data_IF_947437445168
#
_entry.id   IF_947437445168
#
_cell.length_a   1.000
_cell.length_b   1.000
_cell.length_c   1.000
_cell.angle_alpha   90.00
_cell.angle_beta   90.00
_cell.angle_gamma   90.00
#
_symmetry.space_group_name_H-M   'P 1'
#
loop_
_entity.id
_entity.type
_entity.pdbx_description
1 polymer ?
#
# COMPACT_ATOMS: atom_id res chain seq x y z
N UNK A 1 11.95 32.02 8.20
CA UNK A 1 11.52 31.94 7.04
C UNK A 1 11.60 30.54 6.85
N UNK A 2 13.68 29.61 6.82
CA UNK A 2 13.98 28.17 6.68
C UNK A 2 12.06 27.39 6.65
N UNK A 3 11.74 27.51 8.50
CA UNK A 3 10.76 26.54 9.01
C UNK A 3 9.51 26.60 8.23
N UNK A 4 9.08 27.73 7.98
CA UNK A 4 7.90 28.32 7.50
C UNK A 4 7.85 28.25 5.94
N UNK A 5 8.71 27.97 5.14
CA UNK A 5 9.19 27.10 3.43
C UNK A 5 8.91 25.82 3.77
N UNK A 6 9.46 25.21 4.86
CA UNK A 6 9.44 23.59 5.21
C UNK A 6 8.01 23.23 5.42
N UNK A 7 7.29 23.58 5.91
CA UNK A 7 6.04 23.69 6.41
C UNK A 7 5.14 23.52 5.33
N UNK A 8 5.62 25.05 4.37
CA UNK A 8 4.61 25.17 3.28
C UNK A 8 4.57 24.00 2.18
N UNK A 9 5.39 23.76 2.42
CA UNK A 9 6.16 22.13 1.19
C UNK A 9 5.04 20.93 1.38
N UNK A 10 4.88 20.56 2.68
CA UNK A 10 4.13 19.64 2.97
C UNK A 10 2.88 19.56 2.55
N UNK A 11 2.47 21.41 2.94
CA UNK A 11 0.88 21.54 2.95
C UNK A 11 0.28 21.56 1.22
N UNK A 12 1.17 21.37 0.56
CA UNK A 12 1.22 21.64 -0.60
C UNK A 12 1.38 20.01 -1.64
N UNK A 13 2.03 19.54 -1.06
CA UNK A 13 2.26 18.01 -1.20
C UNK A 13 0.95 17.04 -0.72
N UNK A 14 0.76 17.47 -0.02
CA UNK A 14 -0.68 17.07 0.49
C UNK A 14 -2.12 17.41 -0.22
N UNK A 15 -1.88 18.89 -0.81
CA UNK A 15 -3.17 19.19 -1.82
C UNK A 15 -3.05 18.68 -2.82
N UNK A 16 -1.83 18.17 -3.31
CA UNK A 16 -1.31 17.82 -4.74
C UNK A 16 -1.87 16.33 -4.42
N UNK A 17 -1.72 15.39 -3.34
CA UNK A 17 -1.94 13.88 -3.25
C UNK A 17 -3.13 14.34 -3.33
N UNK A 18 -4.07 14.99 -2.36
CA UNK A 18 -5.72 14.91 -2.72
C UNK A 18 -6.31 15.39 -4.20
N UNK A 19 -6.13 16.36 -4.56
CA UNK A 19 -6.12 16.45 -5.94
C UNK A 19 -6.25 15.52 -7.19
N UNK A 20 -5.10 14.59 -6.77
CA UNK A 20 -5.26 13.53 -7.39
C UNK A 20 -6.06 12.64 -7.23
N UNK A 21 -6.10 11.85 -5.93
CA UNK A 21 -7.18 10.79 -5.70
C UNK A 21 -8.19 11.41 -5.88
N UNK A 22 -8.93 12.77 -5.57
CA UNK A 22 -10.20 13.02 -6.47
C UNK A 22 -10.02 12.91 -8.25
N UNK A 23 -8.98 12.56 -8.33
CA UNK A 23 -9.25 12.70 -10.27
C UNK A 23 -9.30 11.23 -10.08
N UNK A 24 -8.59 10.75 -9.22
CA UNK A 24 -9.00 8.92 -9.29
C UNK A 24 -10.04 8.45 -9.21
N UNK A 25 -10.56 9.01 -7.91
CA UNK A 25 -12.22 8.52 -8.03
C UNK A 25 -13.06 9.00 -9.17
N UNK A 26 -13.01 10.44 -9.21
CA UNK A 26 -13.82 10.67 -10.50
C UNK A 26 -13.89 9.98 -11.75
N UNK A 27 -12.40 9.61 -12.03
CA UNK A 27 -11.98 8.47 -13.33
C UNK A 27 -12.82 7.64 -12.85
N UNK A 28 -12.75 7.01 -11.99
CA UNK A 28 -13.27 5.87 -10.98
C UNK A 28 -15.24 5.53 -11.89
N UNK A 29 -15.38 6.40 -11.29
CA UNK A 29 -17.26 6.81 -11.48
C UNK A 29 -17.62 6.81 -12.98
N UNK A 30 -16.64 7.39 -13.76
CA UNK A 30 -16.80 7.66 -15.68
C UNK A 30 -16.29 6.24 -16.32
N UNK A 31 -16.15 5.24 -16.42
CA UNK A 31 -15.95 3.85 -16.75
C UNK A 31 -14.60 4.12 -17.51
N UNK A 32 -13.96 5.53 -17.83
CA UNK A 32 -12.44 5.92 -18.38
C UNK A 32 -11.51 4.93 -17.63
N UNK A 33 -11.44 5.02 -16.48
CA UNK A 33 -10.49 4.29 -15.26
C UNK A 33 -10.29 2.27 -16.02
N UNK A 34 -11.70 1.84 -16.51
CA UNK A 34 -11.21 0.66 -16.55
C UNK A 34 -10.49 0.06 -18.09
N UNK A 35 -11.06 1.40 -19.00
CA UNK A 35 -10.31 1.23 -20.33
C UNK A 35 -9.02 1.22 -20.20
N UNK A 36 -8.43 2.07 -19.21
CA UNK A 36 -7.03 2.56 -19.18
C UNK A 36 -6.42 1.30 -18.35
N UNK A 37 -7.14 0.70 -17.21
CA UNK A 37 -6.54 -0.60 -16.92
C UNK A 37 -6.19 -1.38 -17.16
N UNK A 38 -7.25 -1.72 -18.41
CA UNK A 38 -7.46 -2.85 -19.34
C UNK A 38 -5.68 -2.87 -20.11
N UNK A 39 -6.02 -1.79 -20.61
CA UNK A 39 -4.99 -1.20 -22.05
C UNK A 39 -3.23 -1.37 -20.86
N UNK A 40 -3.18 -1.36 -19.89
CA UNK A 40 -1.85 -1.49 -18.91
C UNK A 40 -1.79 -3.02 -18.99
N UNK A 41 -2.96 -3.74 -18.59
CA UNK A 41 -3.07 -4.59 -18.12
C UNK A 41 -2.95 -5.60 -18.95
N UNK A 42 -3.13 -5.49 -20.51
CA UNK A 42 -2.60 -6.43 -21.40
C UNK A 42 -1.32 -6.18 -21.63
N UNK A 43 -1.00 -4.92 -22.06
CA UNK A 43 0.56 -4.29 -22.49
C UNK A 43 1.13 -5.17 -21.39
N UNK A 44 1.56 -5.20 -20.57
CA UNK A 44 1.86 -6.54 -19.07
C UNK A 44 1.70 -7.54 -19.51
N UNK A 45 0.77 -8.22 -19.77
CA UNK A 45 0.72 -9.93 -19.90
C UNK A 45 1.44 -9.91 -21.18
N UNK A 46 1.59 -9.11 -22.06
CA UNK A 46 1.47 -8.96 -23.49
C UNK A 46 3.69 -9.39 -23.48
N UNK A 47 4.07 -8.33 -23.34
CA UNK A 47 5.56 -7.88 -23.16
C UNK A 47 6.76 -8.18 -22.18
N UNK A 48 5.53 -7.95 -21.06
CA UNK A 48 6.42 -8.44 -19.61
C UNK A 48 6.33 -9.43 -18.67
N UNK A 49 5.60 -10.30 -19.34
CA UNK A 49 5.43 -11.87 -18.33
C UNK A 49 6.19 -12.98 -19.09
N UNK A 50 7.53 -13.01 -18.02
CA UNK A 50 8.25 -14.17 -18.31
C UNK A 50 8.30 -14.98 -16.68
N UNK A 51 9.31 -15.81 -16.41
CA UNK A 51 9.20 -16.82 -15.82
C UNK A 51 9.94 -15.85 -14.63
N UNK A 52 10.93 -15.43 -14.73
CA UNK A 52 11.96 -14.83 -13.98
C UNK A 52 11.46 -13.41 -13.55
N UNK A 53 10.73 -12.49 -14.06
CA UNK A 53 10.33 -11.54 -13.71
C UNK A 53 8.80 -11.59 -13.07
N UNK A 54 8.13 -13.06 -13.16
CA UNK A 54 6.99 -13.50 -12.50
C UNK A 54 7.49 -13.63 -10.70
N UNK A 55 8.48 -14.81 -10.57
CA UNK A 55 9.07 -14.84 -9.77
C UNK A 55 9.79 -13.77 -8.54
N UNK A 56 10.02 -13.08 -9.42
CA UNK A 56 10.51 -11.70 -8.66
C UNK A 56 9.55 -10.82 -7.80
N UNK A 57 8.49 -10.71 -8.72
CA UNK A 57 7.61 -9.86 -8.34
C UNK A 57 6.56 -10.69 -7.16
N UNK A 58 6.65 -11.99 -7.32
CA UNK A 58 5.81 -12.68 -6.42
C UNK A 58 6.49 -12.44 -5.25
N UNK A 59 8.45 -12.62 -4.86
CA UNK A 59 8.91 -12.57 -3.41
C UNK A 59 8.59 -10.85 -3.34
N UNK A 60 8.87 -9.61 -4.22
CA UNK A 60 7.89 -8.64 -4.00
C UNK A 60 6.94 -8.15 -2.96
N UNK A 61 6.06 -8.77 -3.73
CA UNK A 61 4.80 -8.51 -3.37
C UNK A 61 4.76 -9.46 -1.91
N UNK A 62 4.65 -10.82 -1.97
CA UNK A 62 4.45 -11.21 -0.27
C UNK A 62 5.34 -10.40 0.48
N UNK A 63 6.50 -9.30 0.63
CA UNK A 63 6.91 -8.58 1.69
C UNK A 63 6.07 -7.60 1.88
N UNK A 64 4.51 -7.66 1.05
CA UNK A 64 3.70 -6.53 1.63
C UNK A 64 2.34 -7.68 2.00
N UNK A 65 2.44 -8.68 2.08
CA UNK A 65 1.58 -9.89 2.88
C UNK A 65 1.32 -9.80 4.27
N UNK A 66 0.22 -9.66 4.47
CA UNK A 66 -0.41 -10.30 6.10
C UNK A 66 1.02 -11.13 7.31
N UNK A 67 1.36 -12.23 6.42
CA UNK A 67 1.83 -12.90 7.03
C UNK A 67 3.47 -12.45 6.93
N UNK A 68 3.99 -11.46 6.29
CA UNK A 68 5.19 -11.18 6.36
C UNK A 68 5.39 -10.00 7.19
N UNK A 69 3.92 -9.52 7.88
CA UNK A 69 4.09 -8.34 8.84
C UNK A 69 4.09 -8.65 10.08
N UNK A 70 3.00 -9.90 10.06
CA UNK A 70 3.28 -10.53 11.67
C UNK A 70 4.26 -11.28 12.00
N UNK A 71 5.01 -12.04 10.72
CA UNK A 71 6.45 -12.67 11.52
C UNK A 71 7.39 -11.57 12.08
N UNK A 72 7.26 -10.25 10.77
CA UNK A 72 8.29 -9.61 11.19
C UNK A 72 7.92 -8.96 12.36
N UNK A 73 6.58 -8.11 12.96
CA UNK A 73 6.23 -7.78 13.73
C UNK A 73 6.85 -8.57 15.37
N UNK A 74 6.59 -9.91 15.28
CA UNK A 74 6.67 -10.62 16.34
C UNK A 74 8.59 -10.76 16.47
N UNK A 75 9.14 -10.86 15.47
CA UNK A 75 10.83 -10.72 15.78
C UNK A 75 11.05 -9.39 15.78
N UNK A 76 10.75 -8.17 15.46
CA UNK A 76 10.87 -7.00 15.88
C UNK A 76 10.81 -6.87 17.52
N UNK A 77 9.22 -7.65 17.98
CA UNK A 77 8.54 -7.79 19.23
C UNK A 77 9.84 -8.52 20.04
N UNK A 78 10.40 -9.19 19.72
CA UNK A 78 11.28 -10.33 20.31
C UNK A 78 12.79 -9.33 20.35
N UNK A 79 13.41 -9.02 19.36
CA UNK A 79 14.53 -8.72 19.02
C UNK A 79 14.47 -6.94 20.08
N UNK A 80 13.50 -6.09 19.50
CA UNK A 80 13.53 -4.66 19.96
C UNK A 80 13.17 -4.53 21.21
N UNK A 81 14.22 -3.52 22.31
CA UNK A 81 14.06 -3.25 23.61
C UNK A 81 12.85 -2.43 23.73
N UNK A 82 12.78 -1.25 22.82
CA UNK A 82 11.70 -0.48 22.99
C UNK A 82 10.37 -1.27 22.73
N UNK A 83 9.41 -2.27 23.29
CA UNK A 83 8.00 -2.93 22.82
C UNK A 83 6.93 -1.79 22.75
N UNK A 84 7.28 -0.05 23.45
CA UNK A 84 6.21 0.76 22.78
C UNK A 84 6.25 1.13 21.53
N UNK A 85 7.74 1.07 20.41
CA UNK A 85 7.54 1.30 19.05
C UNK A 85 7.00 0.24 18.54
N UNK A 86 7.27 -1.01 19.35
CA UNK A 86 6.42 -2.06 18.19
C UNK A 86 5.05 -2.25 18.32
N UNK A 87 4.63 -2.19 19.96
CA UNK A 87 3.35 -1.79 19.55
C UNK A 87 2.24 -0.57 18.87
N UNK A 88 3.11 0.51 18.49
CA UNK A 88 2.77 1.68 17.95
C UNK A 88 2.29 1.69 16.71
N UNK A 89 3.66 0.77 15.83
CA UNK A 89 3.75 0.40 14.43
C UNK A 89 2.93 -0.64 14.12
N UNK A 90 2.20 -1.95 15.09
CA UNK A 90 1.26 -2.79 15.31
C UNK A 90 -0.41 -2.07 15.00
N UNK A 91 -0.25 -1.13 16.27
CA UNK A 91 -1.35 0.22 15.67
C UNK A 91 -1.60 0.12 14.26
N UNK A 92 -1.07 1.06 14.07
CA UNK A 92 -1.21 1.66 13.12
C UNK A 92 -1.12 0.91 11.74
N UNK A 93 -0.33 -0.09 11.23
CA UNK A 93 -0.95 -1.08 10.84
C UNK A 93 -2.48 -2.05 10.75
N UNK A 94 -2.75 -1.97 12.17
CA UNK A 94 -4.35 -2.39 11.78
C UNK A 94 -4.85 -2.20 12.00
N UNK A 95 -4.75 -0.64 11.89
CA UNK A 95 -5.81 0.88 11.96
C UNK A 95 -5.85 0.80 10.37
N UNK A 96 -4.57 0.88 9.98
CA UNK A 96 -4.80 1.15 8.07
C UNK A 96 -5.40 -0.17 7.42
N UNK A 97 -5.38 -1.13 7.54
CA UNK A 97 -5.66 -2.61 6.88
C UNK A 97 -7.57 -2.08 8.04
N UNK A 98 -7.84 -2.02 8.63
CA UNK A 98 -9.52 -2.14 8.95
C UNK A 98 -9.89 -0.94 7.92
N UNK A 99 -9.07 0.75 8.10
CA UNK A 99 -9.76 1.46 7.29
C UNK A 99 -9.69 1.15 5.82
N UNK A 100 -8.98 0.28 5.05
CA UNK A 100 -8.70 -0.02 3.99
C UNK A 100 -9.76 -1.37 3.82
N UNK A 101 -10.30 -1.94 4.69
CA UNK A 101 -11.48 -2.90 4.51
C UNK A 101 -12.80 -1.99 4.16
N UNK A 102 -12.88 -0.92 5.16
CA UNK A 102 -14.35 -0.53 5.00
C UNK A 102 -14.38 -0.05 3.99
N UNK A 103 -13.12 1.04 3.22
CA UNK A 103 -13.29 1.60 2.08
C UNK A 103 -13.44 0.38 0.92
N UNK A 104 -12.57 -0.37 0.92
CA UNK A 104 -13.22 -1.50 -0.12
C UNK A 104 -14.36 -2.00 -0.43
N UNK A 105 -15.34 -2.26 0.97
CA UNK A 105 -16.72 -2.74 0.50
C UNK A 105 -17.45 -1.64 0.37
N UNK A 106 -17.31 -0.52 0.45
CA UNK A 106 -17.63 0.59 0.19
C UNK A 106 -18.03 1.03 -1.78
N UNK A 107 -16.66 0.56 -1.82
CA UNK A 107 -16.21 1.13 -3.13
C UNK A 107 -16.78 0.12 -4.21
N UNK A 108 -16.72 -1.13 -3.42
CA UNK A 108 -16.64 -2.68 -4.17
C UNK A 108 -16.36 -2.76 -5.52
N UNK A 109 -15.13 -2.54 -5.89
CA UNK A 109 -14.47 -2.82 -6.98
C UNK A 109 -14.48 -4.21 -7.62
N UNK A 110 -14.64 -4.33 -8.89
CA UNK A 110 -14.82 -5.85 -9.39
C UNK A 110 -12.64 -5.80 -9.65
N UNK A 111 -12.73 -7.59 -9.89
CA UNK A 111 -10.91 -7.55 -10.10
C UNK A 111 -11.07 -7.72 -11.44
N UNK A 112 -10.07 -7.78 -12.10
CA UNK A 112 -9.74 -8.41 -13.63
C UNK A 112 -10.16 -9.86 -13.98
N UNK A 113 -10.59 -10.19 -14.72
CA UNK A 113 -10.90 -11.75 -14.55
C UNK A 113 -9.51 -12.68 -14.84
N UNK A 114 -8.68 -12.25 -15.75
CA UNK A 114 -7.72 -12.67 -15.87
C UNK A 114 -6.40 -12.22 -14.50
N UNK A 115 -5.97 -13.20 -14.05
CA UNK A 115 -4.79 -13.17 -13.03
C UNK A 115 -3.41 -14.21 -13.16
N UNK A 116 -2.13 -13.69 -12.62
CA UNK A 116 -1.16 -14.61 -12.76
C UNK A 116 -1.04 -15.26 -11.34
N UNK A 117 -1.81 -14.95 -10.46
CA UNK A 117 -1.89 -15.26 -9.38
C UNK A 117 -3.31 -15.60 -8.76
N UNK A 118 -3.11 -16.59 -7.91
CA UNK A 118 -4.57 -16.43 -7.00
C UNK A 118 -5.09 -15.52 -6.53
N UNK A 119 -6.16 -14.90 -6.50
CA UNK A 119 -6.81 -13.51 -5.83
C UNK A 119 -7.58 -13.66 -5.07
N UNK A 120 -7.09 -13.06 -4.01
CA UNK A 120 -8.33 -12.46 -2.69
C UNK A 120 -10.04 -12.39 -3.54
N UNK A 121 -10.65 -12.81 -2.57
CA UNK A 121 -12.30 -13.09 -3.25
C UNK A 121 -12.87 -11.00 -2.47
N UNK A 122 -11.97 -10.72 -1.81
CA UNK A 122 -11.93 -9.35 -1.89
C UNK A 122 -12.05 -8.06 -2.84
N UNK A 123 -12.79 -7.11 -3.04
CA UNK A 123 -12.73 -6.05 -4.01
C UNK A 123 -11.23 -5.79 -4.15
N UNK A 124 -10.91 -4.73 -5.52
CA UNK A 124 -9.60 -4.74 -6.04
C UNK A 124 -9.56 -3.29 -5.77
N UNK A 125 -10.21 -2.53 -4.94
CA UNK A 125 -9.50 -1.26 -4.57
C UNK A 125 -9.76 -0.70 -3.56
N UNK A 126 -9.66 0.06 -2.48
CA UNK A 126 -7.65 0.30 -2.80
C UNK A 126 -7.19 -0.76 -2.36
N UNK A 127 -6.01 -0.79 -2.97
CA UNK A 127 -4.52 -1.82 -2.46
C UNK A 127 -4.56 -1.77 -1.45
N UNK A 128 -4.90 -3.17 -0.26
CA UNK A 128 -4.31 -3.36 0.59
C UNK A 128 -2.89 -3.60 0.92
N UNK A 129 -2.30 -4.40 -0.34
CA UNK A 129 -0.66 -4.25 -0.15
C UNK A 129 -0.23 -3.31 0.08
N UNK A 130 -0.12 -2.08 -0.72
CA UNK A 130 -0.09 -1.16 -0.76
C UNK A 130 -0.32 -0.08 0.06
N UNK A 131 -1.17 -0.04 0.99
CA UNK A 131 -1.57 0.53 1.77
C UNK A 131 -0.83 0.43 2.85
N UNK A 132 -0.75 -0.80 3.55
CA UNK A 132 -0.25 -1.32 4.42
C UNK A 132 1.24 -0.97 4.42
N UNK A 133 1.52 -1.23 3.39
CA UNK A 133 3.22 -1.03 3.05
C UNK A 133 3.52 0.15 3.00
N UNK A 134 2.84 0.52 2.91
CA UNK A 134 3.55 2.29 2.62
C UNK A 134 3.42 2.39 4.29
N UNK A 135 2.61 1.76 5.32
CA UNK A 135 2.50 2.57 6.71
C UNK A 135 3.13 1.43 7.02
N UNK A 136 3.42 0.26 7.22
CA UNK A 136 4.36 -0.03 8.04
C UNK A 136 6.01 -0.11 7.54
N UNK A 137 6.42 0.46 6.92
CA UNK A 137 7.54 0.82 6.03
C UNK A 137 7.71 1.99 6.79
N UNK A 138 7.26 3.16 6.49
CA UNK A 138 7.46 4.04 6.72
C UNK A 138 7.53 4.65 8.31
N UNK A 139 6.09 4.01 9.40
CA UNK A 139 6.53 4.13 10.49
C UNK A 139 7.64 3.17 10.93
N UNK A 140 8.04 1.85 10.56
CA UNK A 140 9.49 1.42 10.56
C UNK A 140 10.38 2.39 10.45
N UNK A 141 10.86 2.94 9.59
CA UNK A 141 11.91 3.74 8.97
C UNK A 141 11.95 5.28 9.89
N UNK A 142 10.39 5.50 10.31
CA UNK A 142 10.76 6.71 11.69
C UNK A 142 10.99 6.28 12.73
N UNK A 143 10.56 4.83 13.47
CA UNK A 143 10.84 4.29 14.58
C UNK A 143 12.42 4.48 15.02
N UNK A 144 13.27 3.85 13.46
CA UNK A 144 14.72 3.29 13.72
C UNK A 144 15.06 4.30 13.54
N UNK A 145 14.93 5.45 12.76
CA UNK A 145 15.74 6.91 12.48
C UNK A 145 15.62 7.78 13.92
N UNK A 146 14.50 7.20 14.93
CA UNK A 146 14.28 8.19 16.08
C UNK A 146 14.58 7.74 17.29
N UNK A 147 15.05 6.16 17.40
CA UNK A 147 15.29 5.27 18.07
C UNK A 147 16.81 5.22 18.53
N UNK A 148 17.12 6.06 19.48
CA UNK A 148 18.55 6.26 20.46
C UNK A 148 18.62 4.60 20.14
N UNK A 149 19.38 3.96 19.48
CA UNK A 149 19.78 2.88 19.33
C UNK A 149 20.79 2.02 20.99
#
# INVERSE_FOLDING_TARGET
>A
MKKFLKVNKYYLLTIILMLLTFIQVKRYFSYELLTFDMFIHDYILDNLVNNGLTIFFKIITNMGSVYFYIITLIILFVVYKNKKNIIKLSCSLFTVYLINLIIKFIINRERPLTSLINVPWDPSFPSGHTACSIVFYGVLIYLLSNSDI
#
